data_IF_891833856696
#
_entry.id   IF_891833856696
#
_cell.length_a   1.000
_cell.length_b   1.000
_cell.length_c   1.000
_cell.angle_alpha   90.00
_cell.angle_beta   90.00
_cell.angle_gamma   90.00
#
_symmetry.space_group_name_H-M   'P 1'
#
loop_
_entity.id
_entity.type
_entity.pdbx_description
1 polymer ?
#
# COMPACT_ATOMS: atom_id res chain seq x y z
N UNK A 1 -7.79 7.73 -24.59
CA UNK A 1 -7.55 6.93 -23.19
C UNK A 1 -6.85 5.84 -22.90
N UNK A 2 -5.72 5.85 -23.61
CA UNK A 2 -4.71 4.56 -22.78
C UNK A 2 -4.52 4.16 -21.84
N UNK A 3 -4.83 3.46 -20.95
CA UNK A 3 -4.40 3.15 -19.57
C UNK A 3 -2.90 2.67 -19.70
N UNK A 4 -2.09 2.87 -18.20
CA UNK A 4 -1.04 2.82 -18.25
C UNK A 4 -0.86 1.11 -18.09
N UNK A 5 0.31 0.78 -18.99
CA UNK A 5 0.77 -0.77 -19.08
C UNK A 5 0.67 -1.74 -17.84
N UNK A 6 0.22 -2.62 -17.92
CA UNK A 6 0.10 -3.38 -16.64
C UNK A 6 1.25 -4.24 -16.06
N UNK A 7 2.03 -3.83 -14.93
CA UNK A 7 2.94 -4.36 -14.55
C UNK A 7 3.63 -6.01 -14.66
N UNK A 8 4.18 -6.34 -14.65
CA UNK A 8 5.19 -7.51 -14.70
C UNK A 8 5.20 -8.02 -13.69
N UNK A 9 5.21 -9.23 -12.73
CA UNK A 9 5.60 -9.70 -12.28
C UNK A 9 6.21 -11.12 -12.05
N UNK A 10 7.02 -11.99 -11.79
CA UNK A 10 7.13 -13.44 -11.44
C UNK A 10 6.20 -14.03 -10.80
N UNK A 11 6.36 -15.16 -11.31
CA UNK A 11 5.08 -16.02 -11.03
C UNK A 11 6.10 -16.87 -9.36
N UNK A 12 4.70 -17.01 -8.55
CA UNK A 12 5.60 -17.60 -7.16
C UNK A 12 5.85 -19.30 -7.69
N UNK A 13 6.68 -19.82 -6.46
CA UNK A 13 6.96 -21.01 -6.93
C UNK A 13 5.69 -22.21 -6.56
N UNK A 14 5.42 -22.99 -7.23
CA UNK A 14 4.11 -23.42 -6.80
C UNK A 14 4.55 -24.77 -6.72
N UNK A 15 3.91 -25.34 -5.29
CA UNK A 15 4.15 -26.72 -4.54
C UNK A 15 3.87 -27.54 -5.28
N UNK A 16 2.81 -27.44 -6.37
CA UNK A 16 1.98 -28.39 -7.45
C UNK A 16 2.55 -28.08 -8.53
N UNK A 17 3.60 -27.90 -9.25
CA UNK A 17 4.60 -27.39 -10.09
C UNK A 17 5.78 -28.20 -9.67
N UNK A 18 6.06 -28.94 -8.72
CA UNK A 18 6.90 -29.81 -8.23
C UNK A 18 8.23 -28.75 -8.01
N UNK A 19 7.99 -27.21 -7.76
CA UNK A 19 9.12 -27.08 -6.97
C UNK A 19 9.90 -25.99 -8.16
N UNK A 20 9.75 -26.29 -10.04
CA UNK A 20 10.41 -25.32 -10.75
C UNK A 20 9.76 -24.03 -10.83
N UNK A 21 11.01 -23.34 -10.47
CA UNK A 21 11.02 -21.79 -11.10
C UNK A 21 9.87 -21.55 -12.15
N UNK A 22 8.42 -20.80 -11.50
CA UNK A 22 7.50 -20.50 -12.33
C UNK A 22 8.36 -19.52 -13.32
N UNK A 23 9.03 -19.53 -14.05
CA UNK A 23 10.34 -18.19 -15.17
C UNK A 23 9.36 -17.27 -16.15
N UNK A 24 7.79 -17.50 -15.96
CA UNK A 24 6.85 -17.01 -16.55
C UNK A 24 6.57 -15.67 -15.69
N UNK A 25 6.81 -14.39 -16.68
CA UNK A 25 6.08 -13.25 -15.80
C UNK A 25 4.44 -13.55 -15.85
N UNK A 26 3.84 -12.65 -15.04
CA UNK A 26 2.70 -12.40 -14.85
C UNK A 26 1.95 -11.01 -14.58
N UNK A 27 0.89 -10.77 -15.04
CA UNK A 27 0.23 -9.72 -15.09
C UNK A 27 0.34 -8.78 -13.05
N UNK A 28 0.45 -8.44 -13.17
CA UNK A 28 0.47 -8.18 -11.36
C UNK A 28 -0.42 -6.86 -11.31
N UNK A 29 -0.80 -6.60 -9.59
CA UNK A 29 -2.48 -6.36 -9.53
C UNK A 29 -2.17 -4.37 -9.78
N UNK A 30 -0.75 -4.06 -10.11
CA UNK A 30 -0.76 -2.73 -9.55
C UNK A 30 1.07 -2.43 -9.53
N UNK A 31 1.50 -1.43 -9.59
CA UNK A 31 2.93 -0.85 -9.58
C UNK A 31 3.41 -0.96 -8.71
N UNK A 32 4.60 -1.29 -8.15
CA UNK A 32 5.13 -1.05 -6.95
C UNK A 32 5.45 0.14 -6.19
N UNK A 33 5.26 0.52 -4.85
CA UNK A 33 5.96 2.19 -4.44
C UNK A 33 7.43 2.22 -4.93
N UNK A 34 8.20 1.36 -4.78
CA UNK A 34 9.60 1.33 -5.79
C UNK A 34 9.95 1.38 -7.29
N UNK A 35 9.08 1.15 -8.21
CA UNK A 35 9.03 1.17 -9.31
C UNK A 35 8.64 2.69 -9.52
N UNK A 36 7.35 3.41 -8.97
CA UNK A 36 6.58 4.51 -8.92
C UNK A 36 7.76 5.47 -8.41
N UNK A 37 8.46 4.94 -7.72
CA UNK A 37 9.61 6.32 -6.90
C UNK A 37 10.47 6.22 -8.08
N UNK A 38 10.90 5.29 -8.41
CA UNK A 38 12.46 5.63 -9.34
C UNK A 38 11.77 5.85 -10.87
N UNK A 39 10.60 6.14 -11.25
CA UNK A 39 10.11 7.08 -12.55
C UNK A 39 9.65 8.60 -11.82
N UNK A 40 10.18 8.92 -10.81
CA UNK A 40 9.97 10.09 -10.14
C UNK A 40 8.81 10.69 -9.40
N UNK A 41 7.96 9.80 -9.30
CA UNK A 41 6.21 10.36 -9.03
C UNK A 41 6.32 9.97 -7.32
N UNK A 42 5.37 10.37 -7.13
CA UNK A 42 4.45 10.00 -5.58
C UNK A 42 3.85 9.28 -5.91
N UNK A 43 2.93 8.43 -4.66
CA UNK A 43 2.07 7.60 -4.88
C UNK A 43 0.70 8.10 -4.77
N UNK A 44 0.63 9.39 -5.01
CA UNK A 44 -0.60 10.17 -4.81
C UNK A 44 -0.55 10.13 -6.28
N UNK A 45 0.15 10.89 -6.78
CA UNK A 45 0.35 11.67 -8.46
C UNK A 45 -0.11 10.70 -9.38
N UNK A 46 0.69 9.27 -9.19
CA UNK A 46 0.51 7.98 -9.90
C UNK A 46 -0.65 7.44 -10.08
N UNK A 47 -1.51 7.73 -8.77
CA UNK A 47 -3.35 7.67 -8.68
C UNK A 47 -3.81 8.42 -9.46
N UNK A 48 -3.10 9.93 -9.09
CA UNK A 48 -3.93 10.93 -9.99
C UNK A 48 -4.29 10.76 -11.66
N UNK A 49 -2.94 9.98 -11.82
CA UNK A 49 -3.13 9.96 -13.53
C UNK A 49 -3.42 8.61 -13.80
N UNK A 50 -4.41 8.24 -13.17
CA UNK A 50 -4.73 6.60 -13.02
C UNK A 50 -3.66 5.34 -12.83
N UNK A 51 -3.17 5.51 -12.93
CA UNK A 51 -1.78 4.34 -12.25
C UNK A 51 -2.57 3.55 -11.00
N UNK A 52 -2.62 2.09 -11.12
CA UNK A 52 -2.81 1.47 -10.00
C UNK A 52 -1.47 1.05 -9.10
N UNK A 53 -1.51 1.83 -7.98
CA UNK A 53 -0.47 1.49 -7.01
C UNK A 53 -0.56 0.05 -6.22
N UNK A 54 0.34 -0.44 -6.03
CA UNK A 54 0.48 -1.57 -5.13
C UNK A 54 1.09 -1.44 -4.08
N UNK A 55 1.02 -0.70 -2.49
CA UNK A 55 1.65 -0.47 -1.79
C UNK A 55 2.19 -1.90 -0.94
N UNK A 56 1.74 -2.78 -0.89
CA UNK A 56 2.05 -3.95 -0.50
C UNK A 56 3.59 -5.07 -0.98
N UNK A 57 3.77 -4.44 -1.91
CA UNK A 57 4.53 -5.42 -2.67
C UNK A 57 6.18 -4.27 -3.05
N UNK A 58 7.23 -4.84 -2.40
CA UNK A 58 8.37 -4.73 -2.24
C UNK A 58 9.14 -4.40 -3.35
N UNK A 59 8.76 -5.66 -4.24
CA UNK A 59 9.83 -5.74 -5.52
C UNK A 59 9.76 -4.68 -6.46
N UNK A 60 11.01 -4.84 -7.24
CA UNK A 60 11.56 -3.37 -8.29
C UNK A 60 12.16 -4.23 -9.62
N UNK A 61 11.09 -4.14 -10.50
CA UNK A 61 11.92 -4.85 -11.54
C UNK A 61 12.06 -3.42 -12.83
N UNK A 62 13.15 -3.15 -13.56
CA UNK A 62 13.75 -2.29 -14.34
C UNK A 62 12.59 -2.84 -15.84
N UNK A 63 12.48 -3.50 -16.11
CA UNK A 63 11.15 -3.93 -16.99
C UNK A 63 10.17 -3.05 -17.23
N UNK A 64 9.27 -2.77 -15.57
CA UNK A 64 8.49 -2.44 -15.09
C UNK A 64 9.00 -0.48 -15.33
N UNK A 65 10.12 -0.22 -14.46
CA UNK A 65 10.01 1.02 -14.26
C UNK A 65 10.30 1.82 -16.06
N UNK A 66 10.91 0.79 -17.02
CA UNK A 66 10.89 1.41 -18.24
C UNK A 66 9.99 1.72 -18.79
N UNK A 67 8.85 0.84 -19.08
CA UNK A 67 7.49 0.84 -19.47
C UNK A 67 6.38 1.73 -18.89
N UNK A 68 6.99 2.26 -17.57
CA UNK A 68 5.98 3.39 -17.11
C UNK A 68 6.63 4.49 -17.47
N UNK A 69 7.81 4.79 -17.52
CA UNK A 69 8.51 5.71 -18.66
C UNK A 69 8.13 6.03 -19.80
N UNK A 70 7.79 5.01 -20.76
CA UNK A 70 7.77 5.30 -22.11
C UNK A 70 6.36 5.61 -22.21
N UNK A 71 5.47 5.08 -21.45
CA UNK A 71 3.92 5.47 -21.01
C UNK A 71 4.11 6.93 -20.90
N UNK A 72 4.31 7.41 -19.73
CA UNK A 72 4.70 8.97 -19.05
C UNK A 72 5.09 9.80 -20.23
N UNK A 73 5.99 9.33 -21.18
CA UNK A 73 6.24 10.43 -22.02
C UNK A 73 6.20 10.37 -23.61
N UNK A 74 5.17 9.01 -23.55
CA UNK A 74 3.32 9.56 -24.60
C UNK A 74 2.79 10.28 -23.79
N UNK A 75 2.57 10.35 -22.38
CA UNK A 75 1.38 11.25 -22.04
C UNK A 75 2.20 12.50 -22.03
N UNK A 76 3.10 13.25 -22.16
CA UNK A 76 3.98 13.92 -22.25
C UNK A 76 3.80 14.55 -22.72
N UNK A 77 3.86 13.94 -24.31
CA UNK A 77 4.11 14.38 -25.81
C UNK A 77 2.54 14.75 -26.45
N UNK A 78 1.31 14.35 -25.15
CA UNK A 78 -0.03 14.36 -25.43
C UNK A 78 -0.30 13.96 -26.84
N UNK A 79 0.22 12.65 -26.96
CA UNK A 79 -0.25 11.70 -27.98
C UNK A 79 -1.80 10.57 -27.11
N UNK A 80 -1.29 10.87 -25.95
CA UNK A 80 -1.92 9.94 -24.99
C UNK A 80 -2.99 10.73 -23.38
N UNK A 81 -4.24 10.95 -23.76
CA UNK A 81 -4.55 10.93 -22.73
C UNK A 81 -5.02 9.82 -21.47
N UNK A 82 -4.11 10.25 -20.23
CA UNK A 82 -4.30 9.75 -18.80
C UNK A 82 -5.58 9.04 -18.41
N UNK A 83 -5.69 7.66 -18.07
CA UNK A 83 -7.07 7.29 -17.36
C UNK A 83 -7.84 8.31 -16.60
N UNK A 84 -9.10 8.22 -16.02
CA UNK A 84 -9.56 8.64 -14.77
C UNK A 84 -8.92 8.85 -13.89
N UNK A 85 -8.38 9.21 -12.80
CA UNK A 85 -7.81 8.82 -11.43
C UNK A 85 -8.21 7.65 -10.40
N UNK A 86 -7.37 6.28 -10.68
CA UNK A 86 -7.46 5.53 -9.54
C UNK A 86 -8.01 5.52 -8.29
N UNK A 87 -7.92 6.86 -7.91
CA UNK A 87 -8.64 6.94 -6.62
C UNK A 87 -10.06 6.85 -6.13
N UNK A 88 -10.32 6.70 -5.46
CA UNK A 88 -11.92 6.25 -5.12
C UNK A 88 -12.85 7.24 -5.23
N UNK A 89 -13.16 7.54 -6.43
CA UNK A 89 -14.44 8.54 -6.40
C UNK A 89 -15.22 9.20 -5.22
N UNK A 90 -15.25 8.26 -4.16
CA UNK A 90 -16.23 8.57 -2.91
C UNK A 90 -15.87 7.50 -1.84
N UNK A 91 -15.35 8.38 -0.81
CA UNK A 91 -14.91 7.20 0.74
C UNK A 91 -16.21 6.64 0.86
N UNK A 92 -16.54 5.53 0.88
CA UNK A 92 -17.99 5.14 1.69
C UNK A 92 -17.35 4.73 3.27
N UNK A 93 -17.49 5.60 4.08
CA UNK A 93 -17.24 4.99 5.20
C UNK A 93 -18.83 4.79 6.14
N UNK A 94 -18.68 3.49 5.86
CA UNK A 94 -19.62 2.86 7.17
C UNK A 94 -20.11 3.48 8.35
N UNK A 95 -21.31 3.81 8.53
CA UNK A 95 -21.66 3.83 9.58
C UNK A 95 -21.65 3.09 10.81
N UNK A 96 -20.94 3.76 12.04
CA UNK A 96 -20.56 2.93 13.35
C UNK A 96 -21.94 2.33 13.41
N UNK A 97 -22.02 0.93 13.94
CA UNK A 97 -22.99 0.28 13.86
C UNK A 97 -22.71 -0.23 15.37
N UNK A 98 -24.07 -0.64 16.32
CA UNK A 98 -23.97 -0.82 17.48
C UNK A 98 -23.74 0.35 18.48
N UNK A 99 -23.70 -0.37 20.10
CA UNK A 99 -23.60 0.48 21.15
C UNK A 99 -23.35 1.78 20.40
N UNK A 100 -23.97 3.28 21.29
CA UNK A 100 -23.70 4.43 20.49
C UNK A 100 -22.49 5.04 20.24
N UNK A 101 -22.08 5.18 18.94
CA UNK A 101 -20.90 5.15 18.51
C UNK A 101 -19.76 4.37 18.94
N UNK A 102 -19.92 2.95 19.10
CA UNK A 102 -19.02 1.80 19.69
C UNK A 102 -18.11 2.31 21.00
N UNK A 103 -19.33 2.95 21.95
CA UNK A 103 -18.69 3.87 23.15
C UNK A 103 -17.77 5.04 22.68
N UNK A 104 -17.90 5.66 21.74
CA UNK A 104 -16.90 6.58 21.69
C UNK A 104 -17.52 8.33 22.01
N UNK A 105 -18.20 8.22 22.73
CA UNK A 105 -19.10 9.15 23.15
C UNK A 105 -17.57 9.34 24.53
N UNK A 106 -17.65 10.59 25.12
CA UNK A 106 -17.27 11.01 26.17
C UNK A 106 -17.20 10.13 27.50
N UNK A 107 -18.57 9.81 28.11
CA UNK A 107 -18.80 8.81 28.69
C UNK A 107 -18.54 7.29 28.43
N UNK A 108 -18.84 7.16 27.08
CA UNK A 108 -18.48 5.84 26.86
C UNK A 108 -16.69 5.50 26.64
N UNK A 109 -15.99 6.48 26.54
CA UNK A 109 -14.47 6.57 26.68
C UNK A 109 -13.66 6.83 27.75
N UNK A 110 -14.58 7.07 29.10
CA UNK A 110 -14.21 7.36 30.37
C UNK A 110 -14.34 5.82 31.09
N UNK A 111 -15.40 5.35 30.61
CA UNK A 111 -16.08 4.25 31.27
C UNK A 111 -15.07 2.55 30.81
N UNK A 112 -14.34 2.87 29.58
CA UNK A 112 -13.01 1.72 29.32
C UNK A 112 -11.96 2.39 29.49
N UNK A 113 -11.91 3.25 30.29
CA UNK A 113 -10.44 3.82 30.70
C UNK A 113 -9.50 4.68 29.81
N UNK A 114 -10.04 4.94 28.66
CA UNK A 114 -9.23 5.12 27.18
C UNK A 114 -8.93 6.67 27.68
N UNK A 115 -9.87 7.08 28.76
CA UNK A 115 -9.84 8.82 28.95
C UNK A 115 -8.34 9.03 30.13
N UNK A 116 -8.47 8.27 30.74
CA UNK A 116 -7.18 7.80 32.36
C UNK A 116 -5.98 7.39 31.10
N UNK A 117 -6.12 6.28 31.32
CA UNK A 117 -4.97 5.12 31.06
C UNK A 117 -4.58 5.03 29.29
N UNK A 118 -5.69 5.37 28.46
CA UNK A 118 -5.56 5.69 26.91
C UNK A 118 -5.72 4.12 26.54
N UNK A 119 -4.40 4.30 25.38
CA UNK A 119 -4.26 2.45 25.10
C UNK A 119 -2.99 1.73 25.99
N UNK A 120 -1.90 2.72 26.77
CA UNK A 120 -1.11 2.19 27.17
C UNK A 120 -0.81 1.25 27.76
N UNK A 121 -2.07 0.02 28.27
CA UNK A 121 -2.46 -0.84 29.02
C UNK A 121 -2.15 -2.28 27.76
N UNK A 122 -2.78 -1.67 26.58
CA UNK A 122 -3.25 -2.85 25.69
C UNK A 122 -1.82 -3.59 25.39
N UNK A 123 -1.95 -4.63 24.86
CA UNK A 123 -1.01 -5.89 24.38
C UNK A 123 -0.53 -5.31 23.41
N UNK A 124 -1.47 -4.62 22.15
CA UNK A 124 -0.71 -3.93 20.91
C UNK A 124 0.06 -2.88 21.16
N UNK A 125 -0.24 -1.81 22.28
CA UNK A 125 0.26 -0.67 22.59
C UNK A 125 1.91 -1.24 23.42
N UNK A 126 2.21 -2.24 23.85
CA UNK A 126 2.99 -2.74 25.16
C UNK A 126 3.96 -3.71 23.50
N UNK A 127 3.27 -4.10 22.91
CA UNK A 127 4.02 -5.12 21.60
C UNK A 127 4.91 -4.22 20.76
N UNK A 128 3.89 -2.89 20.40
CA UNK A 128 4.80 -1.94 18.83
C UNK A 128 5.71 -1.27 20.43
N UNK A 129 5.69 -0.85 21.56
CA UNK A 129 7.05 -0.08 22.36
C UNK A 129 7.88 -0.88 22.28
N UNK A 130 7.63 -2.22 22.24
CA UNK A 130 8.71 -3.01 22.60
C UNK A 130 9.49 -3.41 21.47
N UNK A 131 8.66 -3.47 20.19
CA UNK A 131 9.62 -3.67 18.60
C UNK A 131 9.86 -2.25 18.19
N UNK A 132 9.53 -1.14 19.12
CA UNK A 132 10.60 0.17 18.88
C UNK A 132 11.97 0.02 19.20
N UNK A 133 12.00 -0.61 20.60
CA UNK A 133 12.94 -0.28 21.60
C UNK A 133 13.92 -1.36 21.19
N UNK A 134 13.39 -2.31 20.69
CA UNK A 134 14.33 -3.09 19.82
C UNK A 134 15.31 -2.93 18.56
N UNK A 135 14.11 -2.17 17.74
CA UNK A 135 14.77 -1.58 16.34
C UNK A 135 15.57 -0.25 16.70
N UNK A 136 15.66 0.54 17.85
CA UNK A 136 16.35 1.39 18.34
C UNK A 136 17.27 0.91 19.27
N UNK A 137 17.50 -0.52 19.21
CA UNK A 137 18.78 -1.27 20.20
C UNK A 137 18.61 -0.78 21.71
N UNK A 138 17.73 0.08 22.13
CA UNK A 138 17.58 0.55 23.57
C UNK A 138 17.59 -1.07 24.62
N UNK A 139 18.37 -0.86 25.89
CA UNK A 139 19.50 -1.96 26.43
C UNK A 139 19.96 -3.01 25.56
N UNK A 140 20.28 -4.39 26.26
CA UNK A 140 21.03 -5.56 26.14
C UNK A 140 20.09 -6.04 25.01
N UNK A 141 19.33 -5.92 24.32
CA UNK A 141 18.93 -6.51 22.97
C UNK A 141 20.14 -6.28 22.10
N UNK A 142 20.67 -6.94 21.44
CA UNK A 142 21.86 -7.14 20.14
C UNK A 142 21.25 -7.01 19.29
#
# INVERSE_FOLDING_TARGET
>A
MAPPPDPLVRKPRLISSGGVLGGEWRVGRGYSVGEVKAVGLTVGEARLLGIRVDTRRGSVWDINVQRLREWLNRVIKGEVLPPEPALSKAVKIKRKRGRVFRALTPAGRRMRGLMSVGLRETHTHKWKKKARERALKRRHEV
#
